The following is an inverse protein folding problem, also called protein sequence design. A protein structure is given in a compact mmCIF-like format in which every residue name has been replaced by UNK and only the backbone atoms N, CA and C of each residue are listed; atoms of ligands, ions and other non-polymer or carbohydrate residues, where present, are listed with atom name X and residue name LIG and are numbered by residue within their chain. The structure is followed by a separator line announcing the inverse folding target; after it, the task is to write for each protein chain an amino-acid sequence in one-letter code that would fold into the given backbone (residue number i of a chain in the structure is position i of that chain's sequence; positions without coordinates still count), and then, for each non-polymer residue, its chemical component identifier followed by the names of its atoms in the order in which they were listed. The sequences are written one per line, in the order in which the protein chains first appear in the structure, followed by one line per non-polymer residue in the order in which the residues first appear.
data_IF_001118572371
#
_entry.id   IF_001118572371
#
_cell.length_a   1.000
_cell.length_b   1.000
_cell.length_c   1.000
_cell.angle_alpha   90.00
_cell.angle_beta   90.00
_cell.angle_gamma   90.00
#
_symmetry.space_group_name_H-M   'P 1'
#
loop_
_entity.id
_entity.type
_entity.pdbx_description
1 polymer ?
#
# COMPACT_ATOMS: atom_id res chain seq x y z
N UNK A 1 18.70 3.90 -38.52
CA UNK A 1 19.29 3.12 -37.27
C UNK A 1 18.73 3.29 -35.84
N UNK A 2 17.99 2.38 -35.52
CA UNK A 2 16.96 2.40 -34.33
C UNK A 2 17.93 2.74 -33.02
N UNK A 3 18.40 3.69 -32.34
CA UNK A 3 18.98 3.88 -31.05
C UNK A 3 18.51 2.58 -29.98
N UNK A 4 18.87 1.34 -29.99
CA UNK A 4 18.65 0.42 -28.97
C UNK A 4 19.10 1.32 -27.65
N UNK A 5 18.47 2.20 -27.52
CA UNK A 5 18.51 2.85 -25.79
C UNK A 5 18.13 1.25 -24.89
N UNK A 6 18.79 0.11 -24.95
CA UNK A 6 18.51 -0.71 -23.93
C UNK A 6 18.82 -0.02 -22.49
N UNK A 7 17.33 0.64 -21.47
CA UNK A 7 17.73 0.91 -20.77
C UNK A 7 18.34 0.10 -19.47
N UNK A 8 19.28 0.37 -18.94
CA UNK A 8 20.18 0.06 -18.40
C UNK A 8 19.43 -0.35 -16.82
N UNK A 9 18.52 -0.91 -16.83
CA UNK A 9 17.91 -1.26 -15.20
C UNK A 9 19.04 -2.24 -14.75
N UNK A 10 19.40 -1.13 -13.64
CA UNK A 10 20.58 -1.99 -12.28
C UNK A 10 19.70 -3.20 -11.75
N UNK A 11 20.78 -4.30 -11.96
CA UNK A 11 20.47 -5.48 -11.41
C UNK A 11 20.64 -5.55 -10.20
N UNK A 12 19.86 -5.95 -9.39
CA UNK A 12 19.45 -6.02 -7.56
C UNK A 12 20.63 -7.14 -7.11
N UNK A 13 21.61 -6.45 -6.78
CA UNK A 13 22.54 -7.63 -5.70
C UNK A 13 22.07 -7.86 -4.59
N UNK A 14 22.57 -9.14 -3.19
CA UNK A 14 22.05 -9.26 -2.21
C UNK A 14 22.06 -7.63 -1.09
N UNK A 15 23.45 -7.06 -1.41
CA UNK A 15 23.47 -6.02 -0.55
C UNK A 15 22.61 -4.87 -0.87
N UNK A 16 22.10 -4.98 -2.36
CA UNK A 16 20.65 -4.14 -2.72
C UNK A 16 20.09 -4.27 -2.15
N UNK A 17 19.41 -5.83 -2.46
CA UNK A 17 17.78 -6.34 -1.65
C UNK A 17 18.02 -5.72 0.43
N UNK A 18 18.91 -6.26 0.97
CA UNK A 18 19.23 -5.63 2.08
C UNK A 18 19.06 -4.53 2.40
N UNK A 19 19.78 -3.53 1.77
CA UNK A 19 19.21 -2.24 2.18
C UNK A 19 17.58 -1.70 1.57
N UNK A 20 17.64 -2.54 0.47
CA UNK A 20 15.99 -2.17 0.30
C UNK A 20 15.05 -2.64 1.62
N UNK A 21 15.16 -3.59 2.16
CA UNK A 21 14.32 -4.70 3.01
C UNK A 21 14.87 -3.64 4.64
N UNK A 22 15.92 -3.26 4.98
CA UNK A 22 16.21 -2.47 5.87
C UNK A 22 15.27 -0.74 5.76
N UNK A 23 14.90 0.01 5.05
CA UNK A 23 14.25 1.04 4.48
C UNK A 23 12.87 0.26 4.30
N UNK A 24 12.27 -0.88 4.06
CA UNK A 24 10.92 -1.48 4.12
C UNK A 24 10.47 -1.61 5.70
N UNK A 25 11.58 -1.77 6.40
CA UNK A 25 11.08 -2.21 7.73
C UNK A 25 10.61 -0.40 8.64
N UNK A 26 11.68 0.40 8.66
CA UNK A 26 11.71 1.52 9.01
C UNK A 26 10.49 2.06 8.83
N UNK A 27 9.83 2.04 7.02
CA UNK A 27 8.13 2.56 6.91
C UNK A 27 7.60 1.78 7.43
N UNK A 28 7.56 0.39 7.47
CA UNK A 28 6.42 -0.54 8.66
C UNK A 28 6.53 0.05 9.80
N UNK A 29 7.38 0.07 10.40
CA UNK A 29 7.68 0.47 11.88
C UNK A 29 6.79 1.71 12.18
N UNK A 30 7.01 2.72 10.97
CA UNK A 30 6.42 4.19 11.36
C UNK A 30 4.86 4.00 11.18
N UNK A 31 4.54 2.80 9.50
CA UNK A 31 3.21 2.86 9.91
C UNK A 31 2.13 1.85 10.77
N UNK A 32 2.94 1.46 10.91
CA UNK A 32 2.27 0.15 12.02
C UNK A 32 1.99 -1.30 11.48
N UNK A 33 2.48 -1.24 10.06
CA UNK A 33 1.89 -2.23 9.50
C UNK A 33 2.88 -3.76 9.06
N UNK A 34 2.68 -4.21 9.55
CA UNK A 34 3.41 -5.64 9.00
C UNK A 34 4.21 -5.86 7.28
N UNK A 35 5.23 -6.09 7.14
CA UNK A 35 5.85 -5.97 5.98
C UNK A 35 5.23 -6.72 5.04
N UNK A 36 4.32 -7.64 4.92
CA UNK A 36 3.45 -8.84 4.41
C UNK A 36 2.26 -8.42 4.34
N UNK A 37 1.64 -7.04 4.64
CA UNK A 37 0.77 -6.70 4.11
C UNK A 37 0.88 -5.71 2.83
N UNK A 38 -0.75 -6.19 2.27
CA UNK A 38 0.10 -5.46 0.97
C UNK A 38 -0.18 -4.35 0.51
N UNK A 39 -0.75 -3.55 1.63
CA UNK A 39 0.16 -2.10 1.13
C UNK A 39 1.54 -2.08 1.26
N UNK A 40 2.07 -2.72 2.06
CA UNK A 40 3.52 -2.42 1.95
C UNK A 40 4.22 -3.48 1.17
N UNK A 41 3.38 -4.59 0.67
CA UNK A 41 4.32 -4.81 -0.60
C UNK A 41 4.33 -4.22 -1.77
N UNK A 42 3.38 -3.24 -2.03
CA UNK A 42 3.19 -2.33 -3.36
C UNK A 42 4.58 -1.45 -3.26
N UNK A 43 4.66 -0.89 -1.65
CA UNK A 43 5.45 -0.47 -1.51
C UNK A 43 6.73 -0.43 -1.55
N UNK A 44 7.14 -2.10 -1.05
CA UNK A 44 8.39 -2.56 -1.97
C UNK A 44 8.91 -2.93 -3.13
N UNK A 45 7.48 -2.69 -4.19
CA UNK A 45 7.69 -3.02 -5.56
C UNK A 45 7.94 -1.42 -5.85
N UNK A 46 7.77 -0.20 -5.27
CA UNK A 46 8.10 0.59 -5.45
C UNK A 46 9.47 1.43 -5.50
N UNK A 47 9.78 0.73 -4.14
CA UNK A 47 11.48 1.30 -3.89
C UNK A 47 11.79 0.09 -4.75
N UNK A 48 11.80 -0.72 -4.93
CA UNK A 48 12.53 -2.03 -5.96
C UNK A 48 12.68 -0.94 -7.54
N UNK A 49 11.60 -0.69 -7.94
CA UNK A 49 11.55 0.24 -9.03
C UNK A 49 12.68 1.46 -9.28
N UNK A 50 12.17 2.26 -8.30
CA UNK A 50 13.13 3.28 -7.79
C UNK A 50 14.95 3.50 -7.86
N UNK A 51 14.85 2.12 -7.23
CA UNK A 51 16.11 1.35 -7.65
C UNK A 51 17.07 0.96 -8.62
N UNK A 52 16.03 0.28 -9.44
CA UNK A 52 16.73 -0.05 -10.21
C UNK A 52 16.95 1.35 -11.31
N UNK A 53 16.48 2.48 -10.75
CA UNK A 53 16.41 3.54 -12.06
C UNK A 53 17.50 4.21 -11.47
N UNK A 54 18.31 3.91 -10.40
CA UNK A 54 19.42 4.69 -9.98
C UNK A 54 19.36 5.40 -8.65
N UNK A 55 18.16 5.42 -7.69
CA UNK A 55 17.71 6.14 -6.94
C UNK A 55 18.56 5.12 -5.48
N UNK A 56 19.77 5.93 -5.52
CA UNK A 56 20.49 4.50 -4.23
C UNK A 56 20.67 5.76 -3.11
N UNK A 57 19.99 6.83 -2.94
CA UNK A 57 19.92 7.38 -1.41
C UNK A 57 19.05 7.19 -0.85
N UNK A 58 19.15 6.49 0.64
CA UNK A 58 18.40 6.29 1.44
C UNK A 58 17.35 7.00 2.03
N UNK A 59 17.81 8.60 2.42
CA UNK A 59 16.96 9.58 2.36
C UNK A 59 15.81 9.87 1.46
N UNK A 60 16.36 9.56 0.35
CA UNK A 60 15.31 9.82 -0.87
C UNK A 60 14.17 8.54 -0.83
N UNK A 61 14.71 7.38 -0.60
CA UNK A 61 13.72 6.20 -0.54
C UNK A 61 12.90 6.31 0.35
N UNK A 62 13.35 6.25 1.51
CA UNK A 62 12.80 6.94 3.02
C UNK A 62 11.41 7.89 2.73
N UNK A 63 12.16 9.06 2.41
CA UNK A 63 10.77 9.80 1.77
C UNK A 63 9.80 9.75 1.34
N UNK A 64 10.42 8.94 0.17
CA UNK A 64 9.18 8.44 -1.20
C UNK A 64 8.52 7.17 -0.80
N UNK A 65 9.48 6.56 0.11
CA UNK A 65 8.65 5.31 0.74
C UNK A 65 7.56 5.95 1.81
N UNK A 66 7.65 6.59 2.75
CA UNK A 66 6.40 7.28 3.46
C UNK A 66 5.45 8.34 3.06
N UNK A 67 5.68 8.77 2.42
CA UNK A 67 4.77 9.43 1.03
C UNK A 67 3.56 8.15 0.83
N UNK A 68 4.16 7.25 0.09
CA UNK A 68 3.91 6.08 -0.55
C UNK A 68 2.85 5.49 -0.09
N UNK A 69 2.96 5.26 1.53
CA UNK A 69 2.19 4.38 2.55
C UNK A 69 1.43 5.53 3.00
N UNK A 70 1.92 7.01 3.40
CA UNK A 70 0.99 7.54 3.85
C UNK A 70 -0.22 8.51 2.95
N UNK A 71 -0.08 8.25 1.38
CA UNK A 71 -0.99 8.39 0.04
C UNK A 71 -1.87 7.20 0.75
N UNK A 72 -1.94 5.78 0.84
CA UNK A 72 -2.82 4.92 0.98
C UNK A 72 -3.91 5.00 2.01
N UNK A 73 -3.01 5.69 2.73
CA UNK A 73 -3.94 5.68 4.47
C UNK A 73 -5.12 6.41 4.02
N UNK A 74 -4.97 7.47 3.43
CA UNK A 74 -6.13 8.69 3.24
C UNK A 74 -7.10 7.72 1.91
N UNK A 75 -6.91 7.07 1.11
CA UNK A 75 -7.27 6.34 0.12
C UNK A 75 -8.60 5.16 0.49
N UNK A 76 -7.77 5.05 1.77
CA UNK A 76 -8.85 4.13 2.54
C UNK A 76 -9.92 4.11 3.12
N UNK A 77 -9.20 5.39 4.27
CA UNK A 77 -9.64 5.86 4.81
C UNK A 77 -11.14 6.74 4.42
N UNK A 78 -11.02 7.62 2.81
CA UNK A 78 -11.85 7.91 2.52
C UNK A 78 -13.17 6.43 2.19
N UNK A 79 -12.70 5.57 1.78
CA UNK A 79 -13.36 4.81 1.31
C UNK A 79 -14.76 3.73 2.39
N UNK A 80 -13.92 4.10 3.97
CA UNK A 80 -14.60 3.47 4.83
C UNK A 80 -15.53 4.81 5.31
N UNK A 81 -15.80 6.24 5.66
CA UNK A 81 -16.50 7.44 5.42
C UNK A 81 -17.49 7.27 4.29
N UNK A 82 -17.53 6.43 3.15
CA UNK A 82 -18.42 6.51 2.15
C UNK A 82 -19.46 5.38 2.10
N UNK A 83 -19.15 4.18 3.80
CA UNK A 83 -20.13 3.22 3.66
C UNK A 83 -20.73 3.29 4.75
N UNK A 84 -21.32 4.12 5.50
CA UNK A 84 -22.01 3.77 6.59
C UNK A 84 -23.52 4.77 6.58
N UNK A 85 -24.41 4.21 5.68
CA UNK A 85 -25.08 5.07 5.70
C UNK A 85 -26.76 4.08 4.98
N UNK A 86 -27.13 3.25 5.37
CA UNK A 86 -27.90 2.18 5.07
C UNK A 86 -28.62 1.55 6.74
N UNK A 87 -29.09 2.51 7.07
CA UNK A 87 -30.17 2.28 8.45
C UNK A 87 -31.51 1.65 7.79
N UNK A 88 -30.86 0.05 8.64
CA UNK A 88 -32.20 -0.48 9.13
C UNK A 88 -33.23 -0.41 10.13
N UNK A 89 -34.34 -0.23 9.53
CA UNK A 89 -35.47 -0.38 10.65
C UNK A 89 -35.64 -1.74 10.79
N UNK A 90 -35.21 -2.13 12.39
CA UNK A 90 -36.42 -3.07 12.81
C UNK A 90 -37.23 -3.04 13.06
N UNK A 91 -38.09 -4.17 13.16
CA UNK A 91 -39.69 -3.80 14.14
C UNK A 91 -40.55 -4.32 12.67
N UNK A 92 -41.50 -5.25 13.01
CA UNK A 92 -41.88 -6.04 14.14
C UNK A 92 -42.17 -7.48 13.81
N UNK A 93 -42.21 -8.41 14.57
CA UNK A 93 -42.68 -9.98 14.44
C UNK A 93 -44.35 -10.00 13.98
N UNK A 94 -44.69 -11.09 13.40
CA UNK A 94 -46.17 -12.15 13.41
C UNK A 94 -47.14 -11.54 14.28
N UNK A 95 -47.98 -11.47 13.87
CA UNK A 95 -48.77 -13.09 13.82
C UNK A 95 -50.52 -13.48 13.20
N UNK A 96 -50.00 -14.96 12.86
CA UNK A 96 -51.54 -15.54 12.21
C UNK A 96 -52.81 -14.74 13.30
N UNK A 97 -54.11 -15.07 12.24
CA UNK A 97 -55.74 -15.67 13.14
C UNK A 97 -56.80 -14.83 13.22
N UNK A 98 -57.53 -14.97 12.48
CA UNK A 98 -59.37 -14.97 12.71
C UNK A 98 -60.20 -13.57 12.75
N UNK A 99 -61.25 -13.76 12.71
CA UNK A 99 -62.39 -14.20 12.11
C UNK A 99 -63.22 -13.36 11.45
N UNK A 100 -64.22 -13.11 10.93
CA UNK A 100 -64.98 -12.88 10.84
C UNK A 100 -65.81 -13.52 9.45
#
# INVERSE_FOLDING_TARGET
MLDSQSIHLKALDSADLQRLQIVLDVICREAGKAVRSPEMQEVAALLIRLYRHGLTDEVKLLSVGRLASAKRGLSRTAAITAGRRSKRPLGHLNLTRSSS
#
